data_IF_191311378422
#
_entry.id   IF_191311378422
#
_cell.length_a   1.000
_cell.length_b   1.000
_cell.length_c   1.000
_cell.angle_alpha   90.00
_cell.angle_beta   90.00
_cell.angle_gamma   90.00
#
_symmetry.space_group_name_H-M   'P 1'
#
loop_
_entity.id
_entity.type
_entity.pdbx_description
1 polymer ?
#
# COMPACT_ATOMS: atom_id res chain seq x y z
N UNK A 1 -21.64 -2.33 4.97
CA UNK A 1 -21.55 -3.77 4.60
C UNK A 1 -20.35 -4.12 4.37
N UNK A 2 -19.43 -4.79 5.04
CA UNK A 2 -18.04 -5.11 5.03
C UNK A 2 -17.85 -5.47 3.84
N UNK A 3 -16.48 -5.14 2.70
CA UNK A 3 -16.69 -5.57 1.65
C UNK A 3 -15.95 -7.49 1.91
N UNK A 4 -16.68 -8.63 1.02
CA UNK A 4 -16.39 -9.67 1.48
C UNK A 4 -14.56 -10.09 0.50
N UNK A 5 -14.05 -11.07 0.62
CA UNK A 5 -12.78 -11.24 0.16
C UNK A 5 -12.64 -11.69 -1.41
N UNK A 6 -14.38 -11.70 -2.04
CA UNK A 6 -14.32 -11.72 -3.58
C UNK A 6 -14.29 -10.44 -4.05
N UNK A 7 -15.14 -9.26 -3.38
CA UNK A 7 -15.16 -7.79 -3.50
C UNK A 7 -13.90 -7.56 -3.28
N UNK A 8 -12.65 -7.79 -2.99
CA UNK A 8 -11.21 -7.63 -3.31
C UNK A 8 -10.65 -7.93 -4.27
N UNK A 9 -11.38 -8.58 -4.98
CA UNK A 9 -10.55 -9.43 -6.31
C UNK A 9 -10.30 -8.38 -7.37
N UNK A 10 -9.08 -7.88 -8.01
CA UNK A 10 -9.13 -7.12 -9.08
C UNK A 10 -9.17 -5.41 -8.50
N UNK A 11 -9.38 -5.17 -7.45
CA UNK A 11 -9.69 -4.35 -5.86
C UNK A 11 -8.24 -3.40 -6.73
N UNK A 12 -8.46 -2.12 -7.24
CA UNK A 12 -7.39 -0.73 -7.22
C UNK A 12 -7.93 0.58 -7.27
N UNK A 13 -7.54 1.06 -6.20
CA UNK A 13 -7.81 2.77 -5.76
C UNK A 13 -7.27 3.88 -5.47
N UNK A 14 -6.80 4.66 -6.12
CA UNK A 14 -5.99 5.63 -5.97
C UNK A 14 -6.80 7.27 -6.02
N UNK A 15 -6.36 7.68 -4.62
CA UNK A 15 -7.15 8.80 -4.03
C UNK A 15 -5.32 9.51 -4.09
N UNK A 16 -5.79 11.15 -4.44
CA UNK A 16 -4.86 11.93 -4.98
C UNK A 16 -5.75 12.99 -4.30
N UNK A 17 -5.24 13.94 -3.13
CA UNK A 17 -5.50 14.71 -2.51
C UNK A 17 -4.98 16.17 -2.87
N UNK A 18 -5.10 17.26 -2.40
CA UNK A 18 -5.37 18.63 -2.68
C UNK A 18 -3.75 19.27 -2.65
N UNK A 19 -3.12 18.60 -1.44
CA UNK A 19 -1.63 18.42 -1.40
C UNK A 19 -0.65 17.62 -1.85
N UNK A 20 -1.26 17.18 -3.53
CA UNK A 20 -0.19 15.90 -3.88
C UNK A 20 0.21 14.27 -3.60
N UNK A 21 -0.60 14.97 -1.93
CA UNK A 21 -0.64 13.19 -1.66
C UNK A 21 -1.31 12.12 -2.31
N UNK A 22 -0.77 10.99 -2.54
CA UNK A 22 -1.18 9.68 -3.25
C UNK A 22 -1.11 8.83 -2.21
N UNK A 23 -2.35 7.87 -2.08
CA UNK A 23 -2.66 6.74 -1.56
C UNK A 23 -3.33 5.92 -2.53
N UNK A 24 -2.84 4.92 -2.75
CA UNK A 24 -3.30 3.74 -3.88
C UNK A 24 -3.14 2.40 -3.25
N UNK A 25 -3.73 1.83 -3.22
CA UNK A 25 -4.35 0.29 -3.22
C UNK A 25 -4.83 -0.22 -3.82
N UNK A 26 -3.94 -1.78 -4.28
CA UNK A 26 -4.61 -2.29 -5.17
C UNK A 26 -4.60 -4.30 -4.40
N UNK A 27 -5.14 -4.53 -4.74
CA UNK A 27 -5.55 -6.28 -4.26
C UNK A 27 -6.31 -7.04 -5.11
N UNK A 28 -5.56 -8.36 -5.39
CA UNK A 28 -5.89 -9.34 -6.25
C UNK A 28 -5.61 -10.60 -5.89
N UNK A 29 -6.75 -11.56 -6.41
CA UNK A 29 -5.69 -13.10 -6.51
C UNK A 29 -4.34 -13.06 -7.49
N UNK A 30 -3.57 -14.69 -6.96
CA UNK A 30 -2.29 -14.89 -7.70
C UNK A 30 -2.21 -15.75 -7.48
N UNK A 31 -2.39 -17.22 -8.43
CA UNK A 31 -1.42 -17.86 -8.56
C UNK A 31 0.09 -18.17 -8.17
N UNK A 32 0.23 -16.92 -8.34
CA UNK A 32 2.05 -17.07 -8.31
C UNK A 32 2.98 -17.44 -6.74
N UNK A 33 3.56 -18.52 -6.60
CA UNK A 33 4.52 -19.10 -5.49
C UNK A 33 4.84 -18.03 -4.50
N UNK A 34 5.87 -16.90 -4.81
CA UNK A 34 6.10 -15.95 -3.81
C UNK A 34 4.91 -15.33 -3.03
N UNK A 35 3.79 -15.63 -3.54
CA UNK A 35 2.65 -15.12 -2.62
C UNK A 35 1.35 -16.27 -1.78
N UNK A 36 2.22 -17.31 -1.00
CA UNK A 36 1.76 -17.99 -0.30
C UNK A 36 0.13 -17.93 0.43
N UNK A 37 -0.63 -17.07 0.00
CA UNK A 37 -1.80 -16.46 0.51
C UNK A 37 -2.82 -16.51 -0.22
N UNK A 38 -2.03 -16.78 -1.66
CA UNK A 38 -2.90 -16.15 -2.87
C UNK A 38 -3.70 -14.85 -2.97
N UNK A 39 -3.03 -13.93 -2.47
CA UNK A 39 -3.01 -12.64 -3.04
C UNK A 39 -1.54 -11.76 -2.94
N UNK A 40 -2.26 -10.82 -3.98
CA UNK A 40 -1.15 -10.38 -4.32
C UNK A 40 -1.57 -8.69 -3.78
N UNK A 41 -1.00 -7.55 -2.75
CA UNK A 41 -1.71 -6.62 -2.79
C UNK A 41 -0.52 -5.78 -2.54
N UNK A 42 -0.99 -4.54 -2.67
CA UNK A 42 0.16 -3.08 -2.69
C UNK A 42 -0.48 -2.29 -2.00
N UNK A 43 0.35 -1.43 -1.04
CA UNK A 43 -0.22 -0.15 -0.98
C UNK A 43 1.18 1.06 -0.53
N UNK A 44 0.85 1.71 -1.68
CA UNK A 44 1.57 3.29 -1.99
C UNK A 44 0.90 4.11 -0.87
N UNK A 45 1.56 4.51 -0.33
CA UNK A 45 1.85 6.47 0.49
C UNK A 45 2.90 6.75 0.03
N UNK A 46 2.48 8.10 -0.47
CA UNK A 46 3.63 8.95 -1.07
C UNK A 46 3.03 10.08 -1.30
N UNK A 47 4.09 11.10 -2.34
CA UNK A 47 3.39 12.23 -2.98
C UNK A 47 3.68 12.10 -4.39
N UNK A 48 2.61 12.49 -5.62
CA UNK A 48 2.84 12.52 -6.72
C UNK A 48 4.46 13.25 -7.43
N UNK A 49 4.96 13.75 -6.79
CA UNK A 49 6.42 14.13 -7.23
C UNK A 49 7.33 13.33 -5.56
N UNK A 50 8.31 13.11 -6.62
CA UNK A 50 9.47 12.85 -5.96
C UNK A 50 10.57 13.88 -5.09
N UNK A 51 10.84 13.69 -3.68
CA UNK A 51 11.39 15.25 -3.04
C UNK A 51 12.24 14.67 -1.92
N UNK A 52 12.69 15.60 -1.23
CA UNK A 52 14.13 14.39 0.30
C UNK A 52 13.37 13.74 0.97
N UNK A 53 12.18 13.73 1.13
CA UNK A 53 10.85 13.09 1.84
C UNK A 53 10.43 11.64 1.23
N UNK A 54 10.41 11.24 0.06
CA UNK A 54 10.00 10.57 -0.78
C UNK A 54 11.42 9.61 -1.67
N UNK A 55 11.03 8.08 -1.66
CA UNK A 55 11.61 7.49 -2.83
C UNK A 55 11.80 8.17 -4.30
N UNK A 56 11.92 7.39 -5.12
CA UNK A 56 12.27 8.26 -6.51
C UNK A 56 10.62 8.08 -7.64
N UNK A 57 9.97 6.64 -6.95
CA UNK A 57 8.60 6.55 -7.52
C UNK A 57 7.68 7.48 -6.61
N UNK A 58 8.28 8.36 -5.82
CA UNK A 58 7.03 9.18 -4.67
C UNK A 58 6.80 8.47 -3.30
N UNK A 59 7.41 7.65 -3.34
CA UNK A 59 6.79 6.77 -1.87
C UNK A 59 7.54 6.97 -0.92
N UNK A 60 7.02 7.87 0.38
CA UNK A 60 7.55 8.28 1.66
C UNK A 60 8.98 7.19 2.03
N UNK A 61 9.71 8.12 2.35
CA UNK A 61 11.18 7.47 3.09
C UNK A 61 10.96 6.99 4.33
N UNK A 62 10.05 7.56 5.15
CA UNK A 62 10.03 6.81 6.22
C UNK A 62 8.54 7.25 7.38
N UNK A 63 8.42 6.09 7.15
CA UNK A 63 7.12 6.03 8.53
C UNK A 63 7.85 5.55 9.41
N UNK A 64 8.00 6.44 10.62
CA UNK A 64 8.42 6.61 11.43
C UNK A 64 7.49 5.79 12.17
N UNK A 65 7.09 4.58 12.12
CA UNK A 65 6.26 3.08 12.82
C UNK A 65 7.05 3.34 14.41
N UNK A 66 7.16 4.57 14.95
CA UNK A 66 6.94 4.93 16.29
C UNK A 66 6.11 3.82 17.36
N UNK A 67 6.45 2.48 17.18
CA UNK A 67 6.28 1.29 17.63
C UNK A 67 6.85 1.15 18.64
N UNK A 68 7.44 2.09 20.06
CA UNK A 68 8.37 1.90 20.96
C UNK A 68 7.83 0.64 21.29
N UNK A 69 7.25 -0.40 21.13
CA UNK A 69 7.46 -1.69 22.21
C UNK A 69 7.06 -2.95 21.69
N UNK A 70 6.70 -3.15 20.05
CA UNK A 70 6.97 -4.40 19.89
C UNK A 70 7.11 -4.45 18.42
N UNK A 71 8.59 -4.83 17.81
CA UNK A 71 8.89 -5.37 16.54
C UNK A 71 8.51 -6.45 16.33
N UNK A 72 7.26 -6.84 15.60
CA UNK A 72 6.63 -7.91 14.72
C UNK A 72 6.43 -8.02 13.58
N UNK A 73 6.64 -8.25 12.54
CA UNK A 73 5.95 -8.73 11.76
C UNK A 73 5.16 -10.31 11.67
N UNK A 74 3.87 -10.24 11.67
CA UNK A 74 3.48 -11.72 11.36
C UNK A 74 2.97 -11.89 9.84
#
# INVERSE_FOLDING_TARGET
MEPTADDLDGYDNATVYEDGTVVRVSIRRTDDDAYPSGWRYTLHYGALTAGSETLDDGTIRRYDNSHEDTKGHE
#
